data_IF_799922919692
#
_entry.id   IF_799922919692
#
_cell.length_a   1.000
_cell.length_b   1.000
_cell.length_c   1.000
_cell.angle_alpha   90.00
_cell.angle_beta   90.00
_cell.angle_gamma   90.00
#
_symmetry.space_group_name_H-M   'P 1'
#
loop_
_entity.id
_entity.type
_entity.pdbx_description
1 polymer ?
#
# COMPACT_ATOMS: atom_id res chain seq x y z
N UNK A 1 3.96 30.00 -16.34
CA UNK A 1 4.08 28.42 -16.60
C UNK A 1 4.47 28.30 -17.95
N UNK A 2 5.08 27.20 -17.84
CA UNK A 2 5.64 26.49 -19.62
C UNK A 2 4.40 26.14 -20.24
N UNK A 3 4.28 26.29 -21.77
CA UNK A 3 3.60 25.77 -22.35
C UNK A 3 4.31 24.65 -23.36
N UNK A 4 3.52 23.89 -23.33
CA UNK A 4 3.53 22.21 -24.25
C UNK A 4 2.92 22.55 -25.29
N UNK A 5 2.60 22.04 -26.50
CA UNK A 5 2.38 21.40 -27.91
C UNK A 5 2.33 19.80 -27.78
N UNK A 6 0.96 19.72 -27.81
CA UNK A 6 0.57 18.21 -28.09
C UNK A 6 -0.38 17.85 -29.14
N UNK A 7 -0.59 17.28 -29.71
CA UNK A 7 -1.80 16.75 -30.68
C UNK A 7 -2.81 16.50 -30.14
N UNK A 8 -3.89 16.23 -30.85
CA UNK A 8 -5.19 16.87 -30.54
C UNK A 8 -5.79 15.12 -30.36
N UNK A 9 -5.22 14.31 -30.29
CA UNK A 9 -4.96 13.05 -30.05
C UNK A 9 -4.57 12.52 -28.16
N UNK A 10 -3.89 12.81 -28.02
CA UNK A 10 -2.55 13.20 -26.84
C UNK A 10 -3.85 13.77 -26.11
N UNK A 11 -4.27 15.06 -26.31
CA UNK A 11 -5.40 15.89 -25.65
C UNK A 11 -6.63 15.16 -25.04
N UNK A 12 -7.21 14.38 -26.27
CA UNK A 12 -8.42 13.72 -25.61
C UNK A 12 -7.92 12.78 -24.56
N UNK A 13 -7.21 12.11 -25.21
CA UNK A 13 -6.46 10.97 -24.09
C UNK A 13 -6.22 11.92 -22.51
N UNK A 14 -5.36 12.59 -22.28
CA UNK A 14 -5.72 13.50 -21.19
C UNK A 14 -6.88 13.71 -20.52
N UNK A 15 -7.66 14.66 -21.58
CA UNK A 15 -8.88 14.92 -20.96
C UNK A 15 -9.73 13.86 -20.79
N UNK A 16 -9.86 12.18 -21.36
CA UNK A 16 -10.59 11.36 -20.67
C UNK A 16 -10.20 10.72 -19.29
N UNK A 17 -8.36 11.06 -18.81
CA UNK A 17 -8.18 10.61 -17.99
C UNK A 17 -8.56 11.77 -16.61
N UNK A 18 -8.73 13.12 -16.97
CA UNK A 18 -8.77 13.70 -15.74
C UNK A 18 -9.77 13.26 -14.72
N UNK A 19 -9.41 13.29 -13.37
CA UNK A 19 -10.64 13.13 -12.34
C UNK A 19 -11.62 14.37 -12.01
N UNK A 20 -12.82 14.51 -12.14
CA UNK A 20 -13.41 16.10 -11.56
C UNK A 20 -12.99 16.20 -10.19
N UNK A 21 -13.04 17.34 -9.89
CA UNK A 21 -12.64 17.88 -8.18
C UNK A 21 -11.10 17.40 -8.03
N UNK A 22 -10.32 16.55 -8.56
CA UNK A 22 -9.46 16.14 -8.06
C UNK A 22 -8.05 17.09 -8.85
N UNK A 23 -7.88 17.04 -9.98
CA UNK A 23 -7.48 17.30 -11.39
C UNK A 23 -7.41 18.47 -11.44
N UNK A 24 -7.19 20.11 -10.68
CA UNK A 24 -7.57 21.31 -10.90
C UNK A 24 -7.06 21.84 -12.30
N UNK A 25 -6.12 21.59 -13.04
CA UNK A 25 -4.78 21.50 -14.00
C UNK A 25 -4.66 20.27 -15.07
N UNK A 26 -4.30 20.81 -16.09
CA UNK A 26 -4.31 19.04 -16.88
C UNK A 26 -2.70 19.04 -16.54
N UNK A 27 -1.73 20.23 -15.70
CA UNK A 27 -0.53 19.63 -15.30
C UNK A 27 -0.77 18.49 -13.94
N UNK A 28 -1.66 18.57 -12.82
CA UNK A 28 -2.35 17.62 -11.97
C UNK A 28 -2.46 16.16 -12.94
N UNK A 29 -3.37 15.96 -13.57
CA UNK A 29 -3.39 14.86 -14.61
C UNK A 29 -2.17 14.30 -14.92
N UNK A 30 -1.43 15.26 -15.60
CA UNK A 30 0.16 14.93 -15.70
C UNK A 30 0.92 14.12 -14.82
N UNK A 31 0.67 14.85 -13.29
CA UNK A 31 1.71 14.89 -12.91
C UNK A 31 1.24 13.20 -11.74
N UNK A 32 -0.04 12.81 -11.88
CA UNK A 32 -0.56 11.85 -11.43
C UNK A 32 -0.08 10.84 -12.68
N UNK A 33 -0.35 10.66 -13.44
CA UNK A 33 -0.39 9.67 -14.64
C UNK A 33 0.94 9.44 -14.77
N UNK A 34 2.19 10.32 -14.74
CA UNK A 34 3.56 9.81 -14.53
C UNK A 34 4.09 9.93 -13.17
N UNK A 35 3.30 9.60 -12.40
CA UNK A 35 3.41 9.54 -10.64
C UNK A 35 4.89 10.79 -10.21
N UNK A 36 4.46 12.31 -10.79
CA UNK A 36 5.62 13.05 -10.59
C UNK A 36 5.65 13.70 -9.11
N UNK A 37 4.58 13.15 -8.62
CA UNK A 37 4.02 13.75 -7.02
C UNK A 37 6.00 13.57 -6.13
N UNK A 38 6.90 14.59 -6.55
CA UNK A 38 7.79 14.77 -5.63
C UNK A 38 7.36 15.13 -4.20
N UNK A 39 7.25 14.21 -3.29
CA UNK A 39 7.26 14.28 -1.92
C UNK A 39 7.93 15.45 -1.42
N UNK A 40 7.42 16.87 -0.79
CA UNK A 40 8.59 18.26 -0.45
C UNK A 40 8.29 17.43 0.86
N UNK A 41 9.91 16.77 0.88
CA UNK A 41 11.04 16.99 2.23
C UNK A 41 11.52 18.17 1.64
N UNK A 42 11.45 19.34 2.41
CA UNK A 42 12.15 20.84 2.10
C UNK A 42 13.83 20.54 1.81
N UNK A 43 13.91 21.52 0.89
CA UNK A 43 15.20 22.14 0.67
C UNK A 43 16.38 21.56 -0.44
N UNK A 44 15.47 21.73 -1.66
CA UNK A 44 16.50 21.46 -3.12
C UNK A 44 17.13 22.59 -2.81
N UNK A 45 18.51 22.28 -2.97
CA UNK A 45 19.45 23.21 -4.19
C UNK A 45 20.34 22.63 -4.23
N UNK A 46 20.17 22.45 -5.72
CA UNK A 46 21.04 21.23 -7.01
C UNK A 46 20.99 21.98 -8.29
N UNK A 47 22.17 23.78 -7.86
CA UNK A 47 22.33 23.61 -9.30
C UNK A 47 23.74 22.21 -9.83
N UNK A 48 23.76 22.13 -11.23
CA UNK A 48 24.43 21.10 -11.63
C UNK A 48 25.75 21.00 -11.55
N UNK A 49 26.59 20.41 -10.59
CA UNK A 49 27.89 20.18 -10.56
C UNK A 49 28.33 18.51 -10.84
N UNK A 50 28.88 18.94 -12.00
CA UNK A 50 29.63 17.58 -12.42
C UNK A 50 30.63 17.66 -11.33
N UNK A 51 31.57 15.99 -11.76
CA UNK A 51 32.43 15.39 -10.77
C UNK A 51 32.35 15.54 -8.92
N UNK A 52 32.40 14.12 -8.70
CA UNK A 52 32.92 14.07 -7.35
C UNK A 52 32.50 12.35 -7.06
N UNK A 53 33.41 11.49 -6.21
CA UNK A 53 33.72 9.98 -7.00
C UNK A 53 32.88 9.08 -5.93
N UNK A 54 32.50 7.78 -6.38
CA UNK A 54 32.12 6.54 -5.44
C UNK A 54 31.81 6.86 -3.88
N UNK A 55 29.47 6.96 -4.53
CA UNK A 55 29.20 6.53 -3.40
C UNK A 55 28.94 5.45 -3.04
N UNK A 56 29.94 4.64 -2.17
CA UNK A 56 29.06 3.23 -1.69
C UNK A 56 27.56 2.85 -1.87
N UNK A 57 26.91 2.37 -2.51
CA UNK A 57 25.50 1.86 -2.91
C UNK A 57 25.78 0.96 -2.05
N UNK A 58 24.79 2.31 -0.33
CA UNK A 58 24.18 2.10 0.61
C UNK A 58 22.90 0.60 0.44
N UNK A 59 23.14 -0.55 0.21
CA UNK A 59 22.05 -1.50 0.37
C UNK A 59 20.70 -1.01 1.09
N UNK A 60 19.94 -0.31 1.02
CA UNK A 60 18.57 -0.37 1.83
C UNK A 60 18.32 -1.60 2.29
N UNK A 61 18.44 -1.96 3.94
CA UNK A 61 18.02 -2.71 4.50
C UNK A 61 16.55 -3.16 4.12
N UNK A 62 16.12 -4.44 3.37
CA UNK A 62 14.69 -4.82 3.11
C UNK A 62 14.01 -4.69 4.71
N UNK A 63 13.07 -4.16 4.66
CA UNK A 63 12.13 -3.91 5.74
C UNK A 63 11.48 -5.28 5.86
N UNK A 64 11.62 -5.68 7.56
CA UNK A 64 11.32 -7.41 7.88
C UNK A 64 10.00 -7.70 7.14
N UNK A 65 9.56 -8.86 7.07
CA UNK A 65 8.06 -9.38 6.74
C UNK A 65 7.72 -9.29 7.56
N UNK A 66 6.18 -8.88 8.12
CA UNK A 66 5.01 -8.97 8.98
C UNK A 66 5.04 -10.41 9.24
N UNK A 67 4.96 -10.99 10.60
CA UNK A 67 5.06 -12.47 10.95
C UNK A 67 3.80 -11.76 12.19
N UNK A 68 2.89 -13.40 12.19
CA UNK A 68 1.79 -13.39 13.38
C UNK A 68 1.92 -13.75 14.58
N UNK A 69 3.25 -14.66 14.16
CA UNK A 69 3.30 -15.62 15.23
C UNK A 69 4.30 -14.86 16.14
N UNK A 70 4.83 -13.81 16.06
CA UNK A 70 5.43 -12.53 17.01
C UNK A 70 4.83 -11.79 17.06
N UNK A 71 3.47 -11.44 16.49
CA UNK A 71 2.68 -10.58 16.79
C UNK A 71 1.80 -10.94 17.96
N UNK A 72 1.64 -12.55 18.33
CA UNK A 72 0.73 -13.57 18.97
C UNK A 72 1.78 -13.61 20.01
N UNK A 73 3.34 -13.65 19.99
CA UNK A 73 4.73 -13.69 21.35
C UNK A 73 4.50 -12.66 21.95
N UNK A 74 3.84 -11.62 21.14
CA UNK A 74 4.02 -10.04 22.04
C UNK A 74 3.10 -9.27 22.22
N UNK A 75 2.10 -10.19 22.31
CA UNK A 75 0.59 -10.00 22.97
C UNK A 75 -0.35 -8.98 21.94
N UNK A 76 0.27 -8.59 20.95
CA UNK A 76 -0.34 -7.53 20.25
C UNK A 76 -1.38 -7.83 19.53
N UNK A 77 -1.66 -9.27 19.25
CA UNK A 77 -3.40 -9.90 18.52
C UNK A 77 -2.57 -11.77 19.10
N UNK A 78 -4.47 -11.95 19.66
CA UNK A 78 -4.76 -13.15 19.82
C UNK A 78 -4.53 -14.31 18.90
N UNK A 79 -4.40 -15.59 19.23
CA UNK A 79 -4.53 -16.87 18.47
C UNK A 79 -6.26 -17.00 18.59
N UNK A 80 -7.12 -17.19 17.74
CA UNK A 80 -8.32 -17.69 17.27
C UNK A 80 -9.02 -15.95 17.09
N UNK A 81 -7.88 -15.18 17.44
CA UNK A 81 -8.80 -13.84 17.22
C UNK A 81 -9.52 -13.70 15.52
N UNK A 82 -10.28 -13.33 15.52
CA UNK A 82 -11.12 -12.60 13.70
C UNK A 82 -10.40 -11.61 13.32
N UNK A 83 -9.85 -11.27 12.38
CA UNK A 83 -9.65 -10.04 10.85
C UNK A 83 -10.83 -9.92 9.68
N UNK A 84 -10.94 -8.90 9.95
CA UNK A 84 -11.77 -8.32 8.78
C UNK A 84 -10.69 -7.83 7.73
N UNK A 85 -11.61 -8.06 6.53
CA UNK A 85 -10.56 -7.61 5.14
C UNK A 85 -11.34 -6.22 5.14
N UNK A 86 -10.47 -5.46 4.65
CA UNK A 86 -10.77 -3.67 4.02
C UNK A 86 -10.32 -3.76 2.47
N UNK A 87 -11.12 -2.62 2.15
CA UNK A 87 -10.85 -2.92 0.83
C UNK A 87 -10.01 -1.40 0.47
N UNK A 88 -9.59 -1.28 -0.83
CA UNK A 88 -8.28 0.17 -1.41
C UNK A 88 -9.07 1.06 -0.50
N UNK A 89 -10.50 1.75 -0.34
CA UNK A 89 -10.94 2.74 -0.08
C UNK A 89 -10.80 2.80 1.73
N UNK A 90 -10.28 2.06 2.16
CA UNK A 90 -10.77 1.33 3.81
C UNK A 90 -11.94 0.77 4.11
N UNK A 91 -12.90 0.44 3.25
CA UNK A 91 -14.04 0.07 4.07
C UNK A 91 -14.04 -1.56 4.33
N UNK A 92 -14.63 -2.08 5.46
CA UNK A 92 -14.76 -3.23 6.02
C UNK A 92 -15.87 -4.38 4.96
N UNK A 93 -15.28 -5.03 4.04
CA UNK A 93 -15.41 -6.04 3.10
C UNK A 93 -16.68 -6.83 4.09
N UNK A 94 -17.90 -6.60 4.35
CA UNK A 94 -18.93 -7.68 4.86
C UNK A 94 -18.52 -9.58 4.40
N UNK A 95 -18.29 -10.29 5.00
CA UNK A 95 -18.17 -11.56 4.87
C UNK A 95 -17.13 -12.14 4.44
N UNK A 96 -15.59 -11.53 4.97
CA UNK A 96 -14.38 -11.65 4.73
C UNK A 96 -13.51 -11.39 5.93
N UNK A 97 -14.33 -11.91 7.04
CA UNK A 97 -13.84 -12.34 8.04
C UNK A 97 -12.70 -13.72 7.91
N UNK A 98 -11.72 -13.69 8.57
CA UNK A 98 -10.87 -14.90 8.79
C UNK A 98 -10.71 -14.78 10.75
N UNK A 99 -10.07 -15.94 10.82
CA UNK A 99 -9.26 -16.15 12.28
C UNK A 99 -8.18 -16.57 11.83
N UNK A 100 -7.31 -15.67 13.27
CA UNK A 100 -6.04 -16.16 13.30
C UNK A 100 -5.56 -17.40 13.81
N UNK A 101 -4.50 -18.13 13.29
CA UNK A 101 -3.94 -19.60 13.51
C UNK A 101 -2.83 -20.02 13.51
N UNK A 102 -1.71 -19.29 14.37
CA UNK A 102 -0.71 -19.11 14.50
C UNK A 102 -0.17 -18.50 13.47
N UNK A 103 0.79 -18.29 12.10
CA UNK A 103 1.58 -17.88 11.01
C UNK A 103 0.12 -17.40 9.71
N UNK A 104 -0.77 -18.38 10.13
CA UNK A 104 -1.81 -18.19 9.16
C UNK A 104 -3.48 -17.65 9.21
N UNK A 105 -3.78 -17.42 8.20
CA UNK A 105 -5.40 -16.95 8.27
C UNK A 105 -6.09 -18.32 8.31
N UNK A 106 -7.40 -18.80 9.37
CA UNK A 106 -8.12 -19.44 9.02
C UNK A 106 -9.36 -18.86 8.00
N UNK A 107 -9.99 -19.61 7.21
CA UNK A 107 -10.81 -18.89 6.27
C UNK A 107 -11.86 -20.28 5.75
N UNK A 108 -12.85 -20.65 5.66
CA UNK A 108 -13.61 -21.51 5.41
C UNK A 108 -12.72 -22.99 5.61
N UNK A 109 -12.37 -22.98 6.63
CA UNK A 109 -11.61 -24.28 7.49
C UNK A 109 -10.44 -24.23 6.70
N UNK A 110 -9.51 -23.69 5.57
CA UNK A 110 -8.64 -23.91 5.37
C UNK A 110 -7.29 -22.72 5.80
N UNK A 111 -6.55 -23.02 6.03
CA UNK A 111 -5.30 -22.32 6.46
C UNK A 111 -4.21 -21.67 5.13
N UNK A 112 -4.96 -20.38 5.22
CA UNK A 112 -4.34 -19.18 3.96
C UNK A 112 -3.14 -18.78 4.57
N UNK A 113 -2.25 -17.70 3.56
CA UNK A 113 -1.65 -16.52 3.89
C UNK A 113 -2.07 -15.54 4.09
N UNK A 114 -1.76 -14.72 4.81
CA UNK A 114 -2.67 -12.92 4.65
C UNK A 114 -2.55 -12.51 3.15
N UNK A 115 -1.83 -12.14 2.51
CA UNK A 115 -1.69 -11.53 1.35
C UNK A 115 -2.40 -12.73 0.31
N UNK A 116 -2.72 -13.99 0.09
CA UNK A 116 -3.49 -14.82 -0.65
C UNK A 116 -4.54 -14.63 -0.30
N UNK A 117 -5.13 -14.77 0.75
CA UNK A 117 -6.42 -14.93 1.13
C UNK A 117 -6.88 -12.99 0.78
N UNK A 118 -5.98 -12.11 1.26
CA UNK A 118 -6.73 -10.93 0.73
C UNK A 118 -6.55 -10.56 -0.97
N UNK A 119 -5.95 -11.01 -1.68
CA UNK A 119 -5.39 -11.26 -3.08
C UNK A 119 -6.95 -11.72 -3.48
N UNK A 120 -6.97 -13.13 -3.34
CA UNK A 120 -8.78 -14.09 -3.71
C UNK A 120 -9.54 -13.20 -3.16
N UNK A 121 -10.42 -12.46 -1.88
CA UNK A 121 -11.42 -11.78 -1.39
C UNK A 121 -11.27 -10.59 -2.27
N UNK A 122 -10.14 -9.93 -2.19
CA UNK A 122 -10.55 -8.56 -3.01
C UNK A 122 -10.70 -8.83 -5.10
N UNK A 123 -10.21 -10.02 -5.21
CA UNK A 123 -10.25 -10.41 -6.34
C UNK A 123 -12.20 -10.48 -6.56
N UNK A 124 -12.77 -11.56 -6.08
CA UNK A 124 -13.91 -11.53 -5.58
C UNK A 124 -15.14 -10.36 -6.29
N UNK A 125 -14.63 -9.32 -5.19
CA UNK A 125 -15.52 -7.64 -5.62
C UNK A 125 -15.04 -6.85 -6.44
N UNK A 126 -14.32 -7.56 -7.51
CA UNK A 126 -13.71 -7.39 -8.51
C UNK A 126 -12.32 -6.11 -8.95
N UNK A 127 -11.65 -6.01 -8.04
CA UNK A 127 -10.19 -5.82 -7.64
C UNK A 127 -9.51 -6.30 -8.02
N UNK A 128 -8.54 -6.07 -9.40
CA UNK A 128 -7.75 -6.29 -10.17
C UNK A 128 -6.39 -5.92 -9.96
N UNK A 129 -5.65 -6.11 -9.01
CA UNK A 129 -4.41 -6.02 -8.50
C UNK A 129 -3.67 -7.38 -8.26
N UNK A 130 -2.45 -7.76 -9.08
CA UNK A 130 -1.62 -8.57 -8.89
C UNK A 130 -0.68 -8.60 -7.35
N UNK A 131 -0.42 -7.30 -7.00
CA UNK A 131 0.50 -7.16 -5.64
C UNK A 131 -0.79 -6.66 -4.57
N UNK A 132 -0.74 -7.35 -3.75
CA UNK A 132 -1.64 -7.26 -2.39
C UNK A 132 -0.73 -6.63 -1.38
N UNK A 133 -0.73 -5.57 -0.45
CA UNK A 133 -0.40 -5.83 0.98
C UNK A 133 -1.37 -6.27 1.58
N UNK A 134 -1.25 -7.75 2.32
CA UNK A 134 -1.75 -8.46 2.81
C UNK A 134 -1.63 -8.20 4.40
N UNK A 135 -0.87 -7.75 4.97
CA UNK A 135 -1.08 -7.26 6.41
C UNK A 135 -2.11 -5.80 6.51
N UNK A 136 -1.92 -4.86 5.37
CA UNK A 136 -2.32 -4.00 5.65
C UNK A 136 -3.96 -3.59 5.20
N UNK A 137 -4.38 -4.92 5.04
CA UNK A 137 -5.66 -5.52 4.34
C UNK A 137 -6.62 -6.00 5.44
N UNK A 138 -5.79 -6.27 6.89
CA UNK A 138 -6.29 -7.42 7.72
C UNK A 138 -6.25 -6.24 9.03
N UNK A 139 -7.66 -6.03 9.16
CA UNK A 139 -8.06 -5.23 10.34
C UNK A 139 -8.67 -6.19 11.76
N UNK A 140 -8.05 -5.52 12.76
CA UNK A 140 -8.53 -6.09 14.21
C UNK A 140 -10.03 -5.59 14.46
N UNK A 141 -10.82 -6.40 15.07
CA UNK A 141 -11.97 -5.59 15.79
C UNK A 141 -11.27 -3.98 16.02
N UNK A 142 -10.78 -3.96 16.81
CA UNK A 142 -10.36 -2.56 17.28
C UNK A 142 -10.20 -1.73 16.09
N UNK A 143 -10.42 -2.14 14.95
CA UNK A 143 -9.90 -1.32 13.85
C UNK A 143 -8.32 -0.96 13.50
N UNK A 144 -7.37 -1.63 13.93
CA UNK A 144 -6.14 -1.08 13.73
C UNK A 144 -5.78 -2.32 12.57
N UNK A 145 -4.99 -2.18 11.80
CA UNK A 145 -4.55 -3.24 10.56
C UNK A 145 -3.06 -3.86 11.56
N UNK A 146 -3.03 -4.95 10.76
CA UNK A 146 -1.59 -6.14 10.94
C UNK A 146 -0.60 -5.23 10.99
N UNK A 147 -0.50 -4.15 9.62
CA UNK A 147 0.87 -3.94 9.48
C UNK A 147 1.47 -3.26 10.47
N UNK A 148 0.37 -1.79 10.73
CA UNK A 148 0.39 -0.90 11.97
C UNK A 148 1.08 -1.96 13.33
N UNK A 149 -0.17 -2.80 13.80
CA UNK A 149 0.60 -3.58 14.41
C UNK A 149 2.11 -4.31 14.40
N UNK A 150 2.36 -4.58 13.88
CA UNK A 150 4.00 -4.65 12.74
C UNK A 150 4.89 -3.46 13.37
N UNK A 151 4.44 -2.65 12.86
CA UNK A 151 5.59 -1.66 12.97
C UNK A 151 5.91 -0.94 13.96
N UNK A 152 4.33 -1.33 14.72
CA UNK A 152 4.48 -1.21 16.53
C UNK A 152 5.58 -1.98 17.07
N UNK A 153 5.55 -3.14 17.10
CA UNK A 153 6.41 -4.44 17.40
C UNK A 153 8.01 -3.98 17.16
N UNK A 154 8.38 -3.74 15.73
CA UNK A 154 9.66 -3.09 15.43
C UNK A 154 9.77 -2.31 16.21
N UNK A 155 9.01 -0.87 16.19
CA UNK A 155 9.71 0.10 16.90
C UNK A 155 10.15 0.40 18.42
N UNK A 156 9.43 -1.11 19.12
CA UNK A 156 9.78 -1.46 20.85
C UNK A 156 10.44 -2.80 20.53
N UNK A 157 11.22 -2.76 19.75
CA UNK A 157 12.03 -3.99 19.71
C UNK A 157 13.71 -3.44 18.96
#
# INVERSE_FOLDING_TARGET
MKTIEIDDGVYKFLQSQAIPFVDKTPNDTLKRLFNLEKKSDGSDNFSPKKDQPNRKIRFRKKQPKTDLSKLIQAGLVQDGQTLYLHDYRGNKLPGYEATISGKHLLWNDELVSMSELAKKCLKKEGYSSDSVQGPKRWYTTDGIDIKTLWDQYLAGT
#
